data_IF_545002319428
#
_entry.id   IF_545002319428
#
_cell.length_a   1.000
_cell.length_b   1.000
_cell.length_c   1.000
_cell.angle_alpha   90.00
_cell.angle_beta   90.00
_cell.angle_gamma   90.00
#
_symmetry.space_group_name_H-M   'P 1'
#
loop_
_entity.id
_entity.type
_entity.pdbx_description
1 polymer ?
#
# COMPACT_ATOMS: atom_id res chain seq x y z
N UNK A 1 79.79 -0.84 5.90
CA UNK A 1 78.83 -0.20 4.88
C UNK A 1 77.69 -1.03 5.14
N UNK A 2 77.27 -0.88 5.67
CA UNK A 2 75.54 -1.82 5.59
C UNK A 2 74.57 -1.14 5.73
N UNK A 3 73.59 -1.54 3.88
CA UNK A 3 72.83 -1.08 3.24
C UNK A 3 72.01 -1.59 4.11
N UNK A 4 70.11 -0.88 5.57
CA UNK A 4 69.08 -1.40 5.43
C UNK A 4 68.44 -1.47 4.85
N UNK A 5 67.74 -2.61 3.62
CA UNK A 5 66.72 -2.06 2.73
C UNK A 5 65.43 -2.10 4.17
N UNK A 6 65.23 -1.58 3.75
CA UNK A 6 63.59 -1.08 4.30
C UNK A 6 62.27 -1.75 3.35
N UNK A 7 61.73 -2.85 3.46
CA UNK A 7 60.90 -3.15 2.30
C UNK A 7 59.40 -2.88 2.69
N UNK A 8 58.75 -1.79 2.54
CA UNK A 8 57.59 -0.97 2.58
C UNK A 8 56.57 -2.22 2.12
N UNK A 9 56.25 -2.93 3.29
CA UNK A 9 54.91 -4.05 2.99
C UNK A 9 53.48 -2.88 2.94
N UNK A 10 53.21 -2.42 1.81
CA UNK A 10 51.61 -1.76 1.72
C UNK A 10 50.76 -2.89 1.88
N UNK A 11 49.83 -3.01 2.97
CA UNK A 11 49.18 -3.80 2.91
C UNK A 11 47.53 -3.17 2.18
N UNK A 12 47.56 -3.69 0.98
CA UNK A 12 46.22 -2.84 -0.08
C UNK A 12 45.18 -3.42 0.98
N UNK A 13 44.79 -2.51 1.49
CA UNK A 13 42.94 -2.81 1.56
C UNK A 13 42.45 -2.58 0.80
N UNK A 14 42.28 -3.97 0.01
CA UNK A 14 40.85 -4.23 -0.47
C UNK A 14 39.79 -3.63 0.22
N UNK A 15 38.82 -2.92 -0.08
CA UNK A 15 37.25 -3.25 0.29
C UNK A 15 36.61 -4.57 -0.32
N UNK A 16 36.61 -5.15 0.83
CA UNK A 16 35.65 -6.45 0.47
C UNK A 16 34.24 -6.09 0.37
N UNK A 17 33.77 -5.56 -0.76
CA UNK A 17 32.43 -5.61 -0.61
C UNK A 17 31.46 -7.24 -0.63
N UNK A 18 31.33 -6.82 0.83
CA UNK A 18 30.35 -7.44 1.46
C UNK A 18 28.77 -7.55 0.09
N UNK A 19 28.79 -8.59 -0.55
CA UNK A 19 27.97 -9.22 -1.11
C UNK A 19 27.15 -9.83 0.09
N UNK A 20 26.22 -8.99 0.46
CA UNK A 20 25.32 -9.76 1.20
C UNK A 20 24.49 -10.66 0.40
N UNK A 21 25.06 -11.92 0.96
CA UNK A 21 24.45 -13.32 0.32
C UNK A 21 22.85 -13.26 0.38
N UNK A 22 21.96 -13.40 0.24
CA UNK A 22 20.42 -13.14 0.63
C UNK A 22 20.65 -14.99 1.01
N UNK A 23 20.25 -14.80 2.11
CA UNK A 23 19.93 -16.29 3.33
C UNK A 23 18.57 -16.66 2.99
N UNK A 24 17.52 -16.18 2.72
CA UNK A 24 16.23 -16.46 3.07
C UNK A 24 15.64 -15.90 1.10
N UNK A 25 15.28 -16.54 0.99
CA UNK A 25 13.69 -16.33 0.00
C UNK A 25 12.36 -16.40 -0.09
N UNK A 26 11.35 -15.47 0.21
CA UNK A 26 9.92 -15.65 0.67
C UNK A 26 9.20 -15.18 -0.45
N UNK A 27 8.17 -15.79 -0.42
CA UNK A 27 7.04 -15.73 -1.80
C UNK A 27 6.07 -15.18 -1.00
N UNK A 28 5.47 -14.14 -1.43
CA UNK A 28 4.86 -13.25 -0.84
C UNK A 28 3.30 -13.16 -2.01
N UNK A 29 2.27 -13.58 -1.25
CA UNK A 29 1.38 -13.57 -2.24
C UNK A 29 0.74 -11.77 -2.21
N UNK A 30 0.05 -10.99 -2.89
CA UNK A 30 -0.44 -9.97 -3.27
C UNK A 30 -1.27 -9.88 -3.88
N UNK A 31 -2.16 -8.57 -4.15
CA UNK A 31 -3.36 -8.11 -4.88
C UNK A 31 -3.43 -6.73 -5.93
N UNK A 32 -4.17 -7.00 -6.51
CA UNK A 32 -4.19 -5.42 -7.25
C UNK A 32 -4.73 -4.66 -6.46
N UNK A 33 -4.35 -3.73 -6.03
CA UNK A 33 -5.03 -2.83 -5.41
C UNK A 33 -4.19 -1.40 -5.17
N UNK A 34 -3.88 -0.65 -6.43
CA UNK A 34 -3.73 0.76 -6.77
C UNK A 34 -3.73 1.77 -5.87
N UNK A 35 -2.64 2.85 -4.88
CA UNK A 35 -1.45 2.60 -5.44
C UNK A 35 -0.89 2.02 -4.50
N UNK A 36 -1.45 0.88 -3.79
CA UNK A 36 -0.31 0.37 -2.56
C UNK A 36 0.34 -0.69 -3.19
N UNK A 37 -0.47 -1.94 -3.95
CA UNK A 37 0.10 -3.10 -4.47
C UNK A 37 -0.53 -2.89 -6.21
N UNK A 38 0.38 -3.37 -6.74
CA UNK A 38 -0.25 -3.70 -8.30
C UNK A 38 1.00 -4.06 -8.81
N UNK A 39 1.01 -5.06 -9.59
CA UNK A 39 2.11 -5.38 -11.07
C UNK A 39 2.28 -4.95 -12.02
N UNK A 40 1.51 -3.84 -12.26
CA UNK A 40 1.74 -2.85 -13.68
C UNK A 40 2.82 -1.18 -12.96
N UNK A 41 2.94 -1.09 -11.12
CA UNK A 41 3.94 -0.39 -10.75
C UNK A 41 5.18 -0.30 -10.07
N UNK A 42 6.07 0.46 -10.08
CA UNK A 42 7.60 0.84 -9.53
C UNK A 42 7.05 -0.40 -8.49
N UNK A 43 8.44 -1.14 -8.39
CA UNK A 43 8.61 -1.66 -6.94
C UNK A 43 7.19 -3.01 -6.54
N UNK A 44 6.34 -3.52 -7.68
CA UNK A 44 5.21 -3.72 -7.75
C UNK A 44 4.19 -2.54 -6.85
N UNK A 45 4.02 -1.68 -6.11
CA UNK A 45 3.61 -0.64 -5.95
C UNK A 45 4.15 -0.60 -4.17
N UNK A 46 3.77 0.82 -3.74
CA UNK A 46 4.00 1.43 -2.50
C UNK A 46 4.51 0.24 -1.55
N UNK A 47 3.43 -0.09 -0.87
CA UNK A 47 3.58 -1.18 0.27
C UNK A 47 4.65 -2.44 -0.46
N UNK A 48 4.32 -3.00 -1.17
CA UNK A 48 5.33 -4.06 -1.72
C UNK A 48 6.94 -3.60 -1.66
N UNK A 49 7.09 -2.18 -2.19
CA UNK A 49 8.51 -1.46 -1.74
C UNK A 49 8.97 -1.44 -0.44
N UNK A 50 7.74 -1.21 0.27
CA UNK A 50 8.36 -0.95 1.69
C UNK A 50 8.79 -2.60 2.59
N UNK A 51 7.64 -3.43 1.92
CA UNK A 51 7.55 -5.05 2.66
C UNK A 51 9.29 -5.24 1.86
N UNK A 52 9.47 -5.30 0.90
CA UNK A 52 10.81 -5.49 -0.03
C UNK A 52 12.07 -5.08 0.74
N UNK A 53 12.16 -3.81 0.88
CA UNK A 53 13.16 -3.23 1.40
C UNK A 53 13.32 -3.20 2.86
N UNK A 54 12.20 -4.05 3.73
CA UNK A 54 12.32 -4.03 5.03
C UNK A 54 12.89 -5.75 5.17
N UNK A 55 12.33 -6.25 4.60
CA UNK A 55 13.08 -7.90 5.12
C UNK A 55 14.40 -7.57 4.07
N UNK A 56 14.99 -6.73 3.32
CA UNK A 56 16.53 -6.60 2.77
C UNK A 56 17.20 -6.16 3.88
N UNK A 57 16.60 -5.20 4.14
CA UNK A 57 17.92 -5.24 5.72
C UNK A 57 18.29 -6.14 6.42
N UNK A 58 17.15 -7.27 6.62
CA UNK A 58 17.59 -8.51 7.80
C UNK A 58 18.09 -9.59 6.53
N UNK A 59 18.60 -9.41 5.26
CA UNK A 59 18.98 -10.58 4.14
C UNK A 59 18.24 -10.84 4.07
N UNK A 60 16.98 -10.70 3.94
CA UNK A 60 15.50 -11.40 3.17
C UNK A 60 15.45 -11.19 1.85
N UNK A 61 15.24 -12.28 0.67
CA UNK A 61 14.91 -11.73 -0.39
C UNK A 61 13.27 -12.08 -1.02
N UNK A 62 12.27 -11.41 -1.43
CA UNK A 62 10.86 -11.32 -0.90
C UNK A 62 10.74 -11.78 -2.90
N UNK A 63 9.45 -12.23 -3.15
CA UNK A 63 8.59 -12.76 -4.58
C UNK A 63 7.62 -12.56 -4.14
N UNK A 64 6.61 -10.94 -4.98
CA UNK A 64 5.53 -11.12 -5.25
C UNK A 64 4.76 -11.82 -6.20
N UNK A 65 3.62 -12.35 -6.17
CA UNK A 65 2.67 -13.14 -6.51
C UNK A 65 1.56 -12.56 -6.92
N UNK A 66 1.01 -11.96 -7.61
CA UNK A 66 -0.20 -11.24 -7.63
C UNK A 66 -1.29 -12.41 -7.91
N UNK A 67 -2.35 -12.59 -7.09
CA UNK A 67 -3.51 -13.19 -6.99
C UNK A 67 -4.99 -12.01 -6.75
N UNK A 68 -6.16 -12.90 -6.90
CA UNK A 68 -7.16 -12.53 -6.23
C UNK A 68 -7.45 -12.42 -4.46
N UNK A 69 -8.05 -11.58 -4.19
CA UNK A 69 -7.73 -11.63 -2.74
C UNK A 69 -8.21 -12.94 -1.84
N UNK A 70 -9.18 -13.69 -2.09
CA UNK A 70 -9.84 -14.24 -1.44
C UNK A 70 -8.66 -16.08 -1.85
N UNK A 71 -8.07 -15.70 -3.14
CA UNK A 71 -7.38 -16.82 -3.60
C UNK A 71 -5.73 -16.82 -2.32
N UNK A 72 -5.67 -15.33 -2.77
CA UNK A 72 -4.45 -14.93 -1.62
C UNK A 72 -4.46 -15.91 -0.34
N UNK A 73 -5.53 -15.12 0.62
CA UNK A 73 -5.58 -15.48 1.46
C UNK A 73 -5.80 -17.51 1.51
N UNK A 74 -6.49 -17.85 0.94
CA UNK A 74 -6.45 -19.76 0.73
C UNK A 74 -5.21 -20.11 0.59
N UNK A 75 -4.51 -19.76 -0.39
CA UNK A 75 -2.98 -20.53 -0.52
C UNK A 75 -2.26 -19.91 0.21
N UNK A 76 -2.09 -19.17 0.72
CA UNK A 76 -1.12 -18.64 2.32
C UNK A 76 -1.45 -19.47 3.16
N UNK A 77 -3.00 -19.67 3.68
CA UNK A 77 -3.34 -20.44 4.40
C UNK A 77 -3.22 -22.10 4.63
N UNK A 78 -2.51 -22.36 3.20
CA UNK A 78 -2.53 -23.81 2.63
C UNK A 78 -0.67 -24.10 2.68
N UNK A 79 0.07 -22.72 2.90
CA UNK A 79 1.44 -22.96 3.11
C UNK A 79 1.89 -22.70 1.64
N UNK A 80 1.24 -22.45 0.58
CA UNK A 80 2.10 -22.00 -0.31
C UNK A 80 2.26 -20.66 -0.74
N UNK A 81 2.05 -20.00 0.48
CA UNK A 81 2.95 -18.17 0.27
C UNK A 81 2.95 -18.58 1.49
N UNK A 82 4.63 -17.54 1.87
CA UNK A 82 4.57 -17.57 3.34
C UNK A 82 4.36 -16.10 4.02
N UNK A 83 3.61 -15.06 3.10
CA UNK A 83 2.74 -13.88 3.52
C UNK A 83 1.98 -13.36 2.69
N UNK A 84 1.06 -12.56 2.91
CA UNK A 84 0.28 -11.89 1.91
C UNK A 84 0.59 -9.98 2.61
N UNK A 85 1.12 -9.71 0.93
CA UNK A 85 1.81 -8.25 1.17
C UNK A 85 0.75 -7.03 2.33
N UNK A 86 -0.47 -6.85 1.96
CA UNK A 86 -1.65 -6.33 2.09
C UNK A 86 -2.51 -6.68 2.56
N UNK A 87 -2.52 -6.74 3.86
CA UNK A 87 -3.84 -6.95 4.88
C UNK A 87 -4.18 -5.58 6.22
N UNK A 88 -5.48 -4.87 5.73
CA UNK A 88 -6.13 -4.28 6.87
C UNK A 88 -6.39 -4.92 7.89
N UNK A 89 -5.65 -4.42 9.13
CA UNK A 89 -6.24 -4.85 10.56
C UNK A 89 -7.55 -5.45 10.55
N UNK A 90 -8.09 -6.67 10.91
CA UNK A 90 -9.18 -7.03 11.22
C UNK A 90 -9.13 -7.95 12.39
N UNK A 91 -10.08 -7.64 13.28
CA UNK A 91 -9.86 -9.13 14.21
C UNK A 91 -9.98 -9.99 14.04
N UNK A 92 -11.46 -10.62 13.14
CA UNK A 92 -11.08 -12.25 13.02
C UNK A 92 -10.28 -12.83 12.38
N UNK A 93 -9.12 -12.27 11.57
CA UNK A 93 -7.93 -12.64 11.25
C UNK A 93 -6.68 -12.96 12.22
N UNK A 94 -7.31 -12.43 12.90
CA UNK A 94 -6.13 -12.98 14.35
C UNK A 94 -5.95 -14.73 14.79
N UNK A 95 -6.97 -15.05 14.23
CA UNK A 95 -7.16 -16.50 14.55
C UNK A 95 -5.98 -17.31 13.97
N UNK A 96 -5.75 -16.76 12.71
CA UNK A 96 -5.30 -17.48 11.57
C UNK A 96 -4.30 -17.17 10.87
N UNK A 97 -3.96 -15.47 11.07
CA UNK A 97 -2.42 -14.92 10.74
C UNK A 97 -2.31 -13.99 12.02
N UNK A 98 -0.65 -13.96 11.97
CA UNK A 98 -0.55 -12.67 12.44
C UNK A 98 -0.19 -11.44 11.48
N UNK A 99 -0.59 -10.65 12.10
CA UNK A 99 -0.07 -8.93 12.04
C UNK A 99 1.10 -8.45 12.12
N UNK A 100 1.58 -8.14 11.18
CA UNK A 100 3.10 -7.16 11.85
C UNK A 100 3.02 -6.27 12.21
N UNK A 101 3.85 -5.25 12.51
CA UNK A 101 3.78 -3.76 12.61
C UNK A 101 3.07 -3.20 11.69
N UNK A 102 2.52 -2.18 12.04
CA UNK A 102 1.79 -0.93 10.83
C UNK A 102 2.68 -0.29 9.46
N UNK A 103 2.48 -0.48 8.64
CA UNK A 103 3.42 -0.27 7.61
C UNK A 103 2.93 0.71 6.90
N UNK A 104 1.34 1.35 6.86
CA UNK A 104 0.90 2.47 6.68
C UNK A 104 -0.03 2.47 7.27
N UNK A 105 -1.28 3.66 7.40
CA UNK A 105 -2.47 4.16 7.49
C UNK A 105 -3.13 4.66 6.51
N UNK A 106 -4.38 3.76 5.91
CA UNK A 106 -5.53 4.83 4.80
C UNK A 106 -6.85 4.75 5.69
N UNK A 107 -6.88 6.08 5.06
CA UNK A 107 -8.01 7.14 5.13
C UNK A 107 -9.10 7.12 4.56
N UNK A 108 -10.30 6.44 4.93
CA UNK A 108 -10.99 6.63 3.95
C UNK A 108 -11.85 8.37 4.69
N UNK A 109 -11.70 8.80 2.81
CA UNK A 109 -12.77 10.41 3.27
C UNK A 109 -13.89 10.80 2.33
N UNK A 110 -14.70 11.60 2.37
CA UNK A 110 -15.41 12.31 1.34
C UNK A 110 -14.89 13.36 0.13
N UNK A 111 -14.67 12.88 -1.12
CA UNK A 111 -14.35 13.54 -2.28
C UNK A 111 -15.56 14.37 -2.30
N UNK A 112 -15.76 15.43 -2.64
CA UNK A 112 -16.56 16.27 -2.70
C UNK A 112 -16.43 17.32 -4.44
N UNK A 113 -16.95 17.85 -5.35
CA UNK A 113 -16.66 19.16 -6.10
C UNK A 113 -16.29 20.29 -5.24
N UNK A 114 -15.29 20.97 -5.48
CA UNK A 114 -14.35 21.89 -4.85
C UNK A 114 -14.90 23.10 -4.81
N UNK A 115 -15.85 23.11 -6.13
CA UNK A 115 -17.11 24.64 -5.47
C UNK A 115 -18.29 24.52 -5.35
N UNK A 116 -18.84 23.27 -5.06
CA UNK A 116 -20.72 22.91 -5.12
C UNK A 116 -20.47 22.24 -3.50
N UNK A 117 -19.38 21.22 -3.16
CA UNK A 117 -19.20 20.95 -2.29
C UNK A 117 -19.14 21.43 -1.26
N UNK A 118 -19.07 20.37 0.58
CA UNK A 118 -19.32 21.31 1.70
C UNK A 118 -17.55 21.15 1.69
N UNK A 119 -17.46 22.26 2.18
CA UNK A 119 -15.41 22.43 3.02
C UNK A 119 -15.25 21.53 4.19
N UNK A 120 -16.34 21.10 4.88
CA UNK A 120 -15.78 20.08 5.93
C UNK A 120 -17.15 19.22 6.27
N UNK A 121 -17.59 18.24 6.95
CA UNK A 121 -18.41 17.93 7.79
C UNK A 121 -18.15 17.32 9.29
N UNK A 122 -19.15 17.08 9.94
CA UNK A 122 -19.20 16.64 11.41
C UNK A 122 -19.65 15.46 11.80
N UNK A 123 -20.52 15.24 11.27
CA UNK A 123 -21.39 13.87 11.42
C UNK A 123 -22.17 13.31 10.21
N UNK A 124 -22.99 12.43 9.76
CA UNK A 124 -22.96 12.08 8.61
C UNK A 124 -24.73 12.44 8.46
N UNK A 125 -25.32 12.67 9.41
CA UNK A 125 -26.92 13.63 9.42
C UNK A 125 -26.48 15.36 8.53
N UNK A 126 -25.13 15.62 8.39
CA UNK A 126 -25.03 16.43 7.81
C UNK A 126 -24.88 16.64 6.14
N UNK A 127 -24.55 15.59 5.81
CA UNK A 127 -24.79 14.93 4.15
C UNK A 127 -26.09 14.57 3.59
N UNK A 128 -26.99 14.60 4.64
CA UNK A 128 -28.53 13.92 4.24
C UNK A 128 -29.09 14.54 2.93
N UNK A 129 -28.76 15.76 2.67
CA UNK A 129 -29.65 16.71 1.55
C UNK A 129 -28.39 16.46 0.46
N UNK A 130 -27.76 15.86 0.12
CA UNK A 130 -26.68 15.77 -0.93
C UNK A 130 -26.53 14.30 -1.26
N UNK A 131 -26.45 13.89 -2.32
CA UNK A 131 -26.60 12.91 -3.14
C UNK A 131 -25.21 11.85 -2.86
N UNK A 132 -25.00 11.09 -2.30
CA UNK A 132 -23.48 10.03 -2.21
C UNK A 132 -23.59 9.05 -3.60
N UNK A 133 -22.48 9.00 -4.18
CA UNK A 133 -22.30 8.01 -4.78
C UNK A 133 -21.10 6.70 -4.14
N UNK A 134 -21.59 5.84 -4.32
CA UNK A 134 -21.05 4.52 -3.77
C UNK A 134 -20.13 3.21 -4.97
N UNK A 135 -19.31 3.13 -4.83
CA UNK A 135 -19.15 1.93 -5.10
C UNK A 135 -19.43 0.33 -4.87
N UNK A 136 -19.88 -0.71 -5.93
CA UNK A 136 -20.51 -1.43 -5.48
C UNK A 136 -19.90 -2.57 -5.24
N UNK A 137 -19.89 -3.39 -3.68
CA UNK A 137 -18.78 -4.30 -3.42
C UNK A 137 -18.27 -3.67 -1.75
N UNK A 138 -17.87 -2.52 -2.13
CA UNK A 138 -17.15 -2.00 -0.78
C UNK A 138 -17.32 -2.02 0.21
N UNK A 139 -16.65 -2.81 1.55
CA UNK A 139 -17.16 -3.17 2.31
C UNK A 139 -16.88 -1.33 3.57
N UNK A 140 -17.62 -0.61 3.92
CA UNK A 140 -17.73 0.43 4.75
C UNK A 140 -18.01 0.07 6.31
N UNK A 141 -17.46 1.22 7.42
CA UNK A 141 -17.84 1.39 8.47
C UNK A 141 -18.78 0.73 8.63
N UNK A 142 -19.64 0.44 10.01
CA UNK A 142 -20.88 0.02 10.40
C UNK A 142 -22.01 0.92 10.53
N UNK A 143 -21.35 2.16 10.57
CA UNK A 143 -21.98 3.66 10.87
C UNK A 143 -22.24 4.10 9.02
N UNK A 144 -21.01 4.31 8.45
CA UNK A 144 -21.20 5.20 7.48
C UNK A 144 -22.37 3.38 6.41
N UNK A 145 -21.98 2.46 6.43
CA UNK A 145 -22.83 1.40 6.15
C UNK A 145 -24.59 1.37 6.37
N UNK A 146 -24.61 1.92 7.49
CA UNK A 146 -26.13 2.23 7.92
C UNK A 146 -26.60 3.20 7.56
N UNK A 147 -25.42 4.07 7.31
CA UNK A 147 -26.51 5.43 6.88
C UNK A 147 -26.83 5.42 5.37
N UNK A 148 -26.05 4.47 4.33
CA UNK A 148 -25.68 4.50 3.12
C UNK A 148 -27.23 3.37 2.70
N UNK A 149 -27.51 2.24 3.86
CA UNK A 149 -28.68 1.53 3.85
C UNK A 149 -29.86 2.14 3.99
N UNK A 150 -29.92 3.23 5.18
CA UNK A 150 -31.15 4.02 5.23
C UNK A 150 -31.46 5.40 4.20
N UNK A 151 -30.17 5.35 3.20
CA UNK A 151 -30.65 7.11 2.62
C UNK A 151 -30.88 6.34 1.34
N UNK A 152 -31.91 7.29 0.55
CA UNK A 152 -32.90 7.42 -0.14
C UNK A 152 -31.89 8.29 -1.09
N UNK A 153 -30.99 8.93 -0.96
CA UNK A 153 -29.96 9.74 -1.72
C UNK A 153 -28.49 9.48 -2.16
N UNK A 154 -28.36 7.95 -2.22
CA UNK A 154 -27.46 7.08 -2.57
C UNK A 154 -27.18 6.37 -4.18
N UNK A 155 -26.73 6.19 -4.85
CA UNK A 155 -26.09 6.08 -6.08
C UNK A 155 -25.08 5.35 -6.07
N UNK A 156 -25.43 3.80 -6.58
CA UNK A 156 -24.18 2.64 -6.39
C UNK A 156 -23.60 3.23 -7.96
N UNK A 157 -22.32 3.19 -8.55
CA UNK A 157 -21.60 2.62 -9.58
C UNK A 157 -20.60 1.64 -9.17
N UNK A 158 -20.00 0.91 -10.57
CA UNK A 158 -19.39 -0.12 -10.85
C UNK A 158 -17.88 0.47 -10.60
N UNK A 159 -17.11 1.47 -10.36
CA UNK A 159 -15.95 1.68 -10.14
C UNK A 159 -15.82 2.77 -9.62
N UNK A 160 -14.92 3.54 -8.75
CA UNK A 160 -14.69 4.37 -8.68
C UNK A 160 -14.22 5.76 -9.23
N UNK A 161 -13.71 5.46 -10.75
CA UNK A 161 -13.77 6.28 -11.62
C UNK A 161 -15.22 6.70 -11.99
N UNK A 162 -15.49 6.14 -11.91
CA UNK A 162 -16.84 6.42 -12.43
C UNK A 162 -18.02 7.41 -11.09
N UNK A 163 -17.81 7.01 -10.05
CA UNK A 163 -17.94 7.89 -9.11
C UNK A 163 -17.07 9.23 -9.10
N UNK A 164 -15.91 8.87 -9.42
CA UNK A 164 -14.96 10.46 -9.41
C UNK A 164 -15.72 11.31 -10.90
N UNK A 165 -15.26 10.33 -12.04
CA UNK A 165 -16.38 11.00 -12.70
C UNK A 165 -17.56 11.57 -12.35
N UNK A 166 -18.44 11.25 -11.85
CA UNK A 166 -20.03 11.39 -11.31
C UNK A 166 -19.65 12.72 -10.41
N UNK A 167 -18.48 13.29 -9.72
CA UNK A 167 -18.74 14.18 -9.46
C UNK A 167 -18.00 15.58 -9.19
N UNK A 168 -17.83 15.34 -10.93
CA UNK A 168 -17.09 16.22 -11.59
C UNK A 168 -17.96 16.60 -12.51
N UNK A 169 -18.90 15.67 -12.88
CA UNK A 169 -20.03 16.35 -13.95
C UNK A 169 -21.26 16.82 -12.71
N UNK A 170 -20.84 16.89 -12.04
CA UNK A 170 -22.06 17.50 -10.55
C UNK A 170 -23.35 15.86 -10.81
N UNK A 171 -23.46 15.02 -10.76
CA UNK A 171 -24.14 14.32 -10.50
C UNK A 171 -24.49 13.25 -9.02
N UNK A 172 -23.37 13.50 -8.11
CA UNK A 172 -23.58 13.60 -7.30
C UNK A 172 -21.99 14.38 -6.18
N UNK A 173 -22.45 14.75 -4.83
CA UNK A 173 -22.09 15.68 -4.52
C UNK A 173 -20.97 15.03 -3.46
N UNK A 174 -21.26 14.09 -3.01
CA UNK A 174 -20.13 12.98 -2.07
C UNK A 174 -20.16 11.96 -2.65
N UNK A 175 -18.71 11.11 -2.37
CA UNK A 175 -18.08 10.37 -2.73
C UNK A 175 -17.27 9.82 -1.29
N UNK A 176 -17.30 8.50 -0.83
CA UNK A 176 -16.37 8.03 0.18
C UNK A 176 -15.33 7.34 -0.42
N UNK A 177 -14.00 7.78 -0.35
CA UNK A 177 -13.06 6.39 -0.88
C UNK A 177 -12.17 6.50 0.06
N UNK A 178 -11.16 5.73 -0.05
CA UNK A 178 -9.06 6.34 0.50
C UNK A 178 -8.64 7.36 -0.44
N UNK A 179 -8.23 8.11 0.76
CA UNK A 179 -7.63 9.14 -0.04
C UNK A 179 -6.47 9.42 -0.87
N UNK A 180 -5.71 7.99 -0.54
CA UNK A 180 -5.12 7.75 -1.19
C UNK A 180 -4.93 7.11 -2.94
N UNK A 181 -6.09 6.19 -3.02
CA UNK A 181 -6.56 5.58 -3.95
C UNK A 181 -7.48 6.88 -4.90
N UNK A 182 -8.48 7.63 -4.38
CA UNK A 182 -8.96 8.92 -4.80
C UNK A 182 -8.19 9.87 -5.54
N UNK A 183 -6.78 10.25 -4.94
CA UNK A 183 -5.91 11.26 -5.44
C UNK A 183 -5.03 10.20 -6.76
N UNK A 184 -4.66 8.74 -6.88
CA UNK A 184 -3.80 8.16 -7.29
C UNK A 184 -5.01 8.21 -8.74
N UNK A 185 -5.94 8.05 -8.71
CA UNK A 185 -7.27 7.46 -9.78
C UNK A 185 -7.53 9.01 -10.66
N UNK A 186 -7.45 9.90 -9.31
CA UNK A 186 -7.23 11.48 -10.42
C UNK A 186 -6.22 11.73 -11.13
N UNK A 187 -4.84 10.95 -10.67
CA UNK A 187 -4.13 11.53 -11.64
C UNK A 187 -3.52 10.81 -12.29
N UNK A 188 -3.86 9.57 -12.74
CA UNK A 188 -3.75 8.64 -13.64
C UNK A 188 -5.15 8.72 -14.56
N UNK A 189 -6.29 9.21 -14.71
CA UNK A 189 -7.08 8.84 -15.41
C UNK A 189 -7.78 10.25 -15.70
N UNK A 190 -7.74 10.90 -14.98
CA UNK A 190 -7.96 12.57 -15.42
C UNK A 190 -7.13 13.42 -15.51
N UNK A 191 -7.47 14.62 -16.05
CA UNK A 191 -6.84 15.93 -16.69
C UNK A 191 -6.85 16.69 -15.78
N UNK A 192 -5.88 17.58 -15.81
CA UNK A 192 -5.40 18.55 -14.90
C UNK A 192 -6.40 20.09 -14.70
N UNK A 193 -7.35 19.95 -15.06
CA UNK A 193 -8.77 21.03 -15.11
C UNK A 193 -9.59 19.76 -14.33
N UNK A 194 -10.27 18.59 -14.24
CA UNK A 194 -10.62 17.69 -13.79
C UNK A 194 -10.63 17.46 -12.50
N UNK A 195 -8.80 17.67 -11.89
CA UNK A 195 -8.62 17.00 -10.58
C UNK A 195 -8.61 18.13 -9.78
N UNK A 196 -9.04 19.46 -10.12
CA UNK A 196 -9.03 20.38 -9.47
C UNK A 196 -10.26 20.87 -8.66
N UNK A 197 -11.39 20.13 -9.87
CA UNK A 197 -12.90 20.26 -9.85
C UNK A 197 -13.19 19.02 -8.46
N UNK A 198 -12.45 18.36 -8.23
CA UNK A 198 -12.64 17.43 -6.79
C UNK A 198 -11.62 17.19 -5.67
N UNK A 199 -11.87 17.37 -4.57
CA UNK A 199 -10.98 17.38 -3.41
C UNK A 199 -11.79 16.96 -2.12
N UNK A 200 -10.63 16.18 -1.46
CA UNK A 200 -10.90 15.52 -0.07
C UNK A 200 -11.54 15.94 0.87
N UNK A 201 -12.44 15.91 1.72
CA UNK A 201 -12.82 17.00 2.64
C UNK A 201 -12.43 16.22 3.84
N UNK A 202 -12.16 16.43 5.37
CA UNK A 202 -11.90 16.54 6.16
C UNK A 202 -13.31 16.62 7.30
N UNK A 203 -13.37 15.86 8.45
CA UNK A 203 -12.30 14.29 9.12
C UNK A 203 -12.03 13.48 8.01
N UNK A 204 -11.96 12.42 8.42
CA UNK A 204 -12.01 11.36 8.04
C UNK A 204 -13.19 10.47 8.34
N UNK A 205 -13.22 9.54 8.15
CA UNK A 205 -14.80 9.08 8.16
C UNK A 205 -14.53 7.73 8.88
N UNK A 206 -13.36 6.83 8.61
CA UNK A 206 -12.28 6.08 9.30
C UNK A 206 -10.99 5.70 8.81
N UNK A 207 -9.79 5.74 10.01
CA UNK A 207 -8.97 4.65 9.80
C UNK A 207 -8.48 3.50 10.07
N UNK A 208 -7.68 3.05 8.76
CA UNK A 208 -7.45 1.38 8.91
C UNK A 208 -5.87 1.47 9.03
N UNK A 209 -5.02 -0.14 9.58
CA UNK A 209 -3.91 0.54 9.57
C UNK A 209 -3.33 -0.76 8.45
N UNK A 210 -2.61 -0.96 7.85
CA UNK A 210 -2.13 -2.16 6.54
C UNK A 210 -0.84 -2.90 7.48
N UNK A 211 -0.99 -4.21 6.84
CA UNK A 211 -0.01 -5.17 7.67
C UNK A 211 0.60 -6.16 6.78
N UNK A 212 1.80 -6.38 7.05
CA UNK A 212 2.16 -7.98 6.60
C UNK A 212 1.17 -8.70 7.26
N UNK A 213 0.61 -10.24 6.87
CA UNK A 213 0.01 -10.86 7.67
C UNK A 213 0.82 -12.18 7.11
N UNK A 214 1.06 -12.84 7.88
CA UNK A 214 1.72 -14.14 8.18
C UNK A 214 0.99 -14.83 8.91
N UNK A 215 0.98 -16.42 8.15
CA UNK A 215 0.04 -17.73 8.78
C UNK A 215 0.58 -18.11 9.92
N UNK A 216 -0.02 -18.30 10.51
CA UNK A 216 0.24 -18.88 12.13
C UNK A 216 0.22 -20.24 11.67
N UNK A 217 -0.32 -21.09 11.01
CA UNK A 217 0.32 -22.69 10.96
C UNK A 217 1.83 -23.45 10.71
N UNK A 218 2.97 -22.16 10.05
CA UNK A 218 3.89 -22.45 9.71
C UNK A 218 4.71 -22.62 10.81
N UNK A 219 5.81 -23.25 10.63
CA UNK A 219 7.11 -23.27 11.75
C UNK A 219 7.92 -22.14 11.55
N UNK A 220 8.29 -21.46 10.89
CA UNK A 220 8.57 -20.21 10.69
C UNK A 220 8.35 -18.80 10.70
N UNK A 221 6.78 -18.77 10.76
CA UNK A 221 5.83 -17.74 10.95
C UNK A 221 6.18 -16.97 11.90
N UNK A 222 6.53 -17.22 13.28
CA UNK A 222 7.38 -16.20 14.32
C UNK A 222 8.23 -15.65 13.33
N UNK A 223 9.36 -16.32 13.23
CA UNK A 223 10.69 -15.58 12.29
C UNK A 223 10.90 -14.93 11.56
N UNK A 224 10.10 -15.51 10.60
CA UNK A 224 9.23 -14.47 9.19
C UNK A 224 8.57 -12.87 9.56
N UNK A 225 7.89 -12.79 10.45
CA UNK A 225 7.71 -11.94 11.53
C UNK A 225 8.24 -11.05 12.22
N UNK A 226 9.36 -11.43 12.48
CA UNK A 226 10.54 -10.91 13.46
C UNK A 226 11.31 -10.12 12.65
N UNK A 227 11.18 -10.70 11.74
CA UNK A 227 12.78 -10.13 10.47
C UNK A 227 12.38 -9.06 9.62
N UNK A 228 10.60 -9.05 9.67
CA UNK A 228 10.17 -8.45 8.74
C UNK A 228 9.80 -6.82 9.70
N UNK A 229 9.20 -7.41 10.86
CA UNK A 229 9.36 -5.92 11.78
C UNK A 229 10.46 -4.98 12.40
N UNK A 230 11.53 -6.13 12.45
CA UNK A 230 13.29 -5.15 12.79
C UNK A 230 13.22 -4.71 11.11
N UNK A 231 13.22 -5.28 10.44
CA UNK A 231 13.86 -4.64 9.10
C UNK A 231 13.03 -2.90 9.38
N UNK A 232 11.30 -3.14 9.05
CA UNK A 232 10.85 -1.75 9.11
C UNK A 232 10.88 -0.96 10.13
N UNK A 233 11.84 -1.41 11.32
CA UNK A 233 11.79 -0.03 12.20
C UNK A 233 13.28 0.15 11.92
N UNK A 234 14.22 -0.56 11.34
CA UNK A 234 15.12 -0.13 10.54
C UNK A 234 14.63 0.68 9.33
N UNK A 235 14.18 1.17 8.38
CA UNK A 235 13.73 1.66 8.10
C UNK A 235 13.11 2.88 8.19
N UNK A 236 12.50 2.72 9.23
CA UNK A 236 11.53 3.80 10.17
C UNK A 236 12.53 4.83 10.44
N UNK A 237 14.16 4.14 11.57
CA UNK A 237 14.75 5.03 11.95
C UNK A 237 15.79 5.82 10.92
N UNK A 238 16.12 4.81 9.69
CA UNK A 238 16.69 5.61 9.03
C UNK A 238 15.65 6.65 7.94
N UNK A 239 14.73 6.71 8.25
CA UNK A 239 13.71 7.82 7.38
C UNK A 239 13.69 7.50 5.99
N UNK A 240 13.62 6.27 5.76
CA UNK A 240 13.29 5.82 4.25
C UNK A 240 11.68 5.49 4.23
N UNK A 241 11.01 5.25 5.16
CA UNK A 241 9.61 5.26 5.05
C UNK A 241 8.83 6.60 4.97
N UNK A 242 9.56 7.86 5.25
CA UNK A 242 9.10 9.54 5.25
C UNK A 242 9.55 9.47 3.73
N UNK A 243 11.02 8.78 2.83
CA UNK A 243 10.98 9.24 1.48
C UNK A 243 10.08 8.28 0.68
N UNK A 244 9.79 7.01 1.10
CA UNK A 244 8.82 6.31 0.21
C UNK A 244 7.58 7.03 -0.03
N UNK A 245 6.61 7.64 1.49
CA UNK A 245 5.80 8.07 1.02
C UNK A 245 5.60 9.60 0.64
N UNK A 246 6.73 9.83 0.51
CA UNK A 246 7.24 11.31 -0.56
C UNK A 246 7.26 10.82 -2.26
N UNK A 247 7.71 9.82 -2.42
CA UNK A 247 8.24 9.12 -3.78
C UNK A 247 6.81 8.59 -4.00
N UNK A 248 5.62 8.38 -3.03
CA UNK A 248 4.37 7.87 -3.53
C UNK A 248 3.23 9.36 -4.01
N UNK A 249 3.34 10.63 -3.34
CA UNK A 249 3.06 12.11 -3.71
C UNK A 249 3.59 12.36 -5.08
N UNK A 250 4.78 12.27 -5.56
CA UNK A 250 5.42 12.56 -6.39
C UNK A 250 5.21 12.00 -7.52
N UNK A 251 4.35 10.62 -7.45
CA UNK A 251 4.07 10.03 -8.60
C UNK A 251 4.78 9.07 -9.22
N UNK A 252 5.74 8.65 -8.33
CA UNK A 252 7.50 7.67 -8.44
C UNK A 252 6.32 6.29 -9.28
N UNK A 253 5.50 5.83 -8.30
CA UNK A 253 5.03 4.23 -8.47
C UNK A 253 4.08 4.06 -9.92
N UNK A 254 3.49 5.36 -10.08
CA UNK A 254 2.95 5.63 -11.58
C UNK A 254 3.38 4.74 -13.16
N UNK A 255 5.16 4.88 -12.78
CA UNK A 255 5.54 4.94 -13.89
C UNK A 255 6.23 2.72 -13.83
N UNK A 256 5.72 2.07 -14.73
CA UNK A 256 5.74 0.84 -14.56
C UNK A 256 7.47 0.19 -14.72
N UNK A 257 7.66 -0.32 -13.97
CA UNK A 257 9.41 -0.65 -14.42
C UNK A 257 9.54 -1.05 -15.87
N UNK A 258 10.85 -0.67 -16.70
CA UNK A 258 10.88 -1.02 -17.66
C UNK A 258 11.73 -2.63 -17.41
N UNK A 259 10.86 -3.96 -17.72
CA UNK A 259 11.54 -4.69 -17.29
C UNK A 259 12.25 -5.33 -18.22
N UNK A 260 13.90 -5.35 -17.57
CA UNK A 260 14.54 -5.49 -18.57
C UNK A 260 15.25 -6.99 -18.89
N UNK A 261 14.24 -7.44 -19.92
CA UNK A 261 14.17 -8.97 -20.39
C UNK A 261 15.92 -8.98 -20.76
N UNK A 262 16.14 -9.90 -19.45
CA UNK A 262 17.43 -10.52 -20.01
C UNK A 262 17.51 -11.77 -20.77
N UNK A 263 17.05 -11.49 -21.82
CA UNK A 263 17.31 -12.75 -22.93
C UNK A 263 18.50 -13.96 -22.54
N UNK A 264 18.38 -14.57 -22.05
CA UNK A 264 19.74 -15.63 -21.66
C UNK A 264 19.98 -16.25 -23.36
N UNK A 265 21.33 -15.45 -23.64
CA UNK A 265 22.09 -16.38 -24.85
C UNK A 265 22.76 -16.88 -24.40
#
# INVERSE_FOLDING_TARGET
MRLLLIATFILALVPMQSFAHAWMKLRIATTEYAPYTSTDMQHDGYINHIIADAFLETGVVVEFVSLPWEEALEATLKGEYDAISYGNFVRARESEFFHSNPISAESLVFYVNAEKGPDTWAELSDLKDLKMGVTEGYLYNDELAAYIKSGSNVVESATDKDNLQALIDGKIDVFPIDELTGWYLLQRDFDSGDRRDVMPIKPFISTVTTHLLVPKGESDSQLILSLFNKGLEELTLDGKLTRFKRLLKEGYYQHPQKKVNFDRR
#
